data_IF_228389451557
#
_entry.id   IF_228389451557
#
_cell.length_a   1.000
_cell.length_b   1.000
_cell.length_c   1.000
_cell.angle_alpha   90.00
_cell.angle_beta   90.00
_cell.angle_gamma   90.00
#
_symmetry.space_group_name_H-M   'P 1'
#
loop_
_entity.id
_entity.type
_entity.pdbx_description
1 polymer ?
#
# COMPACT_ATOMS: atom_id res chain seq x y z
N UNK A 1 15.45 -24.09 28.66
CA UNK A 1 16.38 -22.71 28.18
C UNK A 1 15.81 -22.63 26.59
N UNK A 2 15.40 -21.63 26.19
CA UNK A 2 15.58 -21.01 25.01
C UNK A 2 15.83 -19.21 25.07
N UNK A 3 16.51 -18.83 25.46
CA UNK A 3 16.62 -17.53 25.55
C UNK A 3 16.99 -16.67 24.11
N UNK A 4 17.29 -17.67 22.77
CA UNK A 4 17.64 -16.72 21.95
C UNK A 4 16.73 -16.31 20.97
N UNK A 5 15.50 -16.97 20.80
CA UNK A 5 13.75 -15.94 19.95
C UNK A 5 13.70 -14.74 20.62
N UNK A 6 13.64 -15.00 21.76
CA UNK A 6 13.10 -13.50 22.40
C UNK A 6 13.61 -12.76 21.92
N UNK A 7 15.39 -12.70 22.20
CA UNK A 7 16.68 -11.75 22.07
C UNK A 7 16.71 -11.50 20.67
N UNK A 8 16.66 -11.99 19.83
CA UNK A 8 16.59 -11.88 18.30
C UNK A 8 15.63 -10.92 17.82
N UNK A 9 14.12 -11.55 18.67
CA UNK A 9 13.05 -10.19 18.13
C UNK A 9 13.28 -9.08 18.80
N UNK A 10 13.83 -9.05 19.56
CA UNK A 10 13.89 -7.63 20.27
C UNK A 10 14.93 -6.72 19.62
N UNK A 11 16.12 -7.76 19.35
CA UNK A 11 17.10 -6.83 18.56
C UNK A 11 16.52 -6.41 17.08
N UNK A 12 16.07 -7.48 16.60
CA UNK A 12 15.54 -6.87 15.25
C UNK A 12 14.77 -5.59 15.39
N UNK A 13 13.48 -5.37 16.17
CA UNK A 13 12.80 -4.26 16.58
C UNK A 13 13.48 -2.63 16.96
N UNK A 14 14.72 -3.35 17.79
CA UNK A 14 15.34 -2.43 18.10
C UNK A 14 16.77 -1.41 16.76
N UNK A 15 16.64 -2.17 15.49
CA UNK A 15 17.34 -1.94 14.59
C UNK A 15 16.55 -1.14 13.36
N UNK A 16 14.84 -1.12 13.03
CA UNK A 16 13.76 -0.64 12.37
C UNK A 16 13.92 0.90 12.63
N UNK A 17 14.20 1.38 11.06
CA UNK A 17 13.90 2.85 11.13
C UNK A 17 12.98 3.38 11.14
N UNK A 18 12.13 4.22 11.70
CA UNK A 18 10.64 5.05 11.60
C UNK A 18 10.47 4.87 10.03
N UNK A 19 10.71 4.96 9.03
CA UNK A 19 10.47 4.74 8.04
C UNK A 19 9.94 3.00 7.35
N UNK A 20 11.02 2.28 7.86
CA UNK A 20 10.34 0.47 8.05
C UNK A 20 9.36 0.23 8.37
N UNK A 21 9.26 1.00 9.66
CA UNK A 21 8.08 0.46 10.49
C UNK A 21 6.88 1.15 9.77
N UNK A 22 6.73 2.28 9.58
CA UNK A 22 5.86 3.15 8.79
C UNK A 22 5.30 2.54 7.51
N UNK A 23 6.66 2.22 6.53
CA UNK A 23 5.75 1.48 5.70
C UNK A 23 5.79 -0.01 5.31
N UNK A 24 5.71 -0.45 6.41
CA UNK A 24 5.02 -2.35 7.49
C UNK A 24 3.85 -1.94 7.68
N UNK A 25 3.58 -1.27 8.47
CA UNK A 25 2.16 -0.76 9.10
C UNK A 25 1.04 -0.45 7.72
N UNK A 26 1.75 0.47 6.77
CA UNK A 26 1.02 0.98 5.71
C UNK A 26 0.67 -0.10 4.89
N UNK A 27 1.41 -1.45 4.64
CA UNK A 27 1.55 -2.64 3.29
C UNK A 27 0.81 -3.84 4.49
N UNK A 28 0.67 -3.91 5.81
CA UNK A 28 -0.59 -4.35 6.40
C UNK A 28 -1.60 -3.99 6.27
N UNK A 29 -1.72 -3.01 6.65
CA UNK A 29 -2.90 -2.23 6.76
C UNK A 29 -3.83 -2.01 5.19
N UNK A 30 -2.66 -2.14 4.48
CA UNK A 30 -3.65 -2.20 3.10
C UNK A 30 -3.91 -3.69 2.67
N UNK A 31 -3.24 -4.49 3.12
CA UNK A 31 -3.97 -5.85 3.29
C UNK A 31 -4.77 -6.40 3.71
N UNK A 32 -4.58 -5.76 5.38
CA UNK A 32 -5.94 -6.36 6.21
C UNK A 32 -7.43 -5.70 6.22
N UNK A 33 -7.12 -4.45 5.44
CA UNK A 33 -8.29 -3.40 4.62
C UNK A 33 -8.41 -4.67 3.35
N UNK A 34 -8.08 -5.01 2.99
CA UNK A 34 -8.44 -5.95 1.59
C UNK A 34 -8.51 -4.91 0.64
N UNK A 35 -7.55 -3.79 0.30
CA UNK A 35 -7.66 -2.92 -0.75
C UNK A 35 -6.39 -3.64 -2.03
N UNK A 36 -5.92 -4.26 -0.91
CA UNK A 36 -5.10 -5.26 -2.29
C UNK A 36 -5.10 -6.38 -1.52
N UNK A 37 -4.87 -7.24 -2.56
CA UNK A 37 -4.30 -9.03 -2.51
C UNK A 37 -3.40 -9.19 -1.34
N UNK A 38 -3.48 -10.22 -0.59
CA UNK A 38 -2.51 -11.15 0.02
C UNK A 38 -2.24 -11.58 -1.10
N UNK A 39 -0.65 -11.43 -1.60
CA UNK A 39 0.37 -12.05 -2.17
C UNK A 39 0.28 -13.76 -1.37
N UNK A 40 -0.32 -14.42 -1.39
CA UNK A 40 -0.34 -15.63 -1.02
C UNK A 40 0.55 -16.38 -0.66
N UNK A 41 1.70 -16.12 -0.80
CA UNK A 41 2.78 -16.08 -0.78
C UNK A 41 3.23 -17.68 -1.39
N UNK A 42 3.75 -18.88 -0.60
CA UNK A 42 4.03 -19.99 -1.17
C UNK A 42 2.86 -20.98 -1.15
N UNK A 43 2.07 -20.47 -0.12
CA UNK A 43 0.85 -21.16 0.01
C UNK A 43 -0.13 -21.44 -1.08
N UNK A 44 -0.06 -19.93 -1.43
CA UNK A 44 -1.29 -19.19 -2.25
C UNK A 44 -0.93 -20.22 -3.55
N UNK A 45 0.23 -19.81 -3.73
CA UNK A 45 0.90 -20.49 -5.22
C UNK A 45 0.67 -22.43 -5.26
N UNK A 46 1.07 -22.81 -3.92
CA UNK A 46 0.56 -24.06 -4.51
C UNK A 46 -0.57 -24.90 -4.34
N UNK A 47 -1.86 -23.99 -3.31
CA UNK A 47 -3.14 -23.91 -3.77
C UNK A 47 -3.65 -23.71 -4.90
N UNK A 48 -3.42 -22.74 -6.05
CA UNK A 48 -3.23 -22.21 -7.39
C UNK A 48 -2.69 -23.41 -8.09
N UNK A 49 -1.59 -23.81 -7.45
CA UNK A 49 -1.39 -25.35 -8.51
C UNK A 49 -1.97 -26.14 -8.39
N UNK A 50 -2.63 -26.42 -7.37
CA UNK A 50 -2.96 -28.12 -6.84
C UNK A 50 -4.57 -27.99 -7.68
N UNK A 51 -4.88 -26.68 -7.05
CA UNK A 51 -6.66 -26.66 -7.40
C UNK A 51 -7.18 -26.12 -8.67
N UNK A 52 -5.88 -25.06 -8.99
CA UNK A 52 -6.24 -24.33 -10.70
C UNK A 52 -7.26 -22.79 -10.06
N UNK A 53 -7.01 -21.87 -10.56
CA UNK A 53 -7.94 -20.71 -9.87
C UNK A 53 -9.22 -20.49 -11.34
N UNK A 54 -9.99 -20.77 -10.71
CA UNK A 54 -11.53 -20.48 -11.53
C UNK A 54 -11.63 -19.20 -11.48
N UNK A 55 -11.94 -18.54 -12.49
CA UNK A 55 -12.53 -17.09 -12.75
C UNK A 55 -13.63 -16.15 -11.51
N UNK A 56 -14.19 -16.96 -11.17
CA UNK A 56 -15.12 -16.53 -10.17
C UNK A 56 -14.56 -16.74 -8.67
N UNK A 57 -13.21 -17.34 -8.13
CA UNK A 57 -12.28 -17.15 -7.09
C UNK A 57 -11.72 -15.92 -7.22
N UNK A 58 -11.16 -15.98 -8.43
CA UNK A 58 -10.37 -14.60 -8.87
C UNK A 58 -11.48 -13.19 -8.65
N UNK A 59 -12.74 -13.29 -8.80
CA UNK A 59 -13.72 -11.98 -8.87
C UNK A 59 -14.06 -11.94 -7.58
N UNK A 60 -14.55 -13.13 -6.34
CA UNK A 60 -14.47 -12.84 -5.23
C UNK A 60 -13.66 -12.55 -4.32
N UNK A 61 -12.68 -12.29 -4.43
CA UNK A 61 -11.28 -11.94 -3.79
C UNK A 61 -10.87 -10.40 -4.57
N UNK A 62 -11.59 -9.19 -4.63
CA UNK A 62 -11.72 -8.24 -5.53
C UNK A 62 -11.93 -7.38 -4.25
N UNK A 63 -11.43 -6.31 -4.10
CA UNK A 63 -12.04 -4.98 -3.84
C UNK A 63 -13.28 -4.93 -3.70
N UNK A 64 -13.45 -4.82 -4.96
CA UNK A 64 -14.93 -4.55 -5.74
C UNK A 64 -16.25 -5.34 -5.54
N UNK A 65 -15.93 -6.72 -5.10
CA UNK A 65 -16.59 -7.79 -4.77
C UNK A 65 -16.54 -7.62 -3.05
N UNK A 66 -15.49 -7.42 -2.86
CA UNK A 66 -15.65 -7.31 -0.70
C UNK A 66 -16.66 -6.24 -0.37
N UNK A 67 -16.51 -5.07 -1.22
CA UNK A 67 -17.43 -3.72 -0.82
C UNK A 67 -19.12 -3.92 -1.61
N UNK A 68 -19.01 -5.01 -2.29
CA UNK A 68 -20.30 -5.39 -3.08
C UNK A 68 -20.54 -4.21 -4.19
N UNK A 69 -19.55 -3.81 -4.91
CA UNK A 69 -19.63 -2.91 -5.78
C UNK A 69 -20.71 -2.71 -6.79
N UNK A 70 -21.17 -4.55 -7.28
CA UNK A 70 -22.40 -4.71 -8.27
C UNK A 70 -23.52 -5.21 -7.25
N UNK A 71 -23.63 -5.51 -6.14
CA UNK A 71 -24.70 -5.33 -5.38
C UNK A 71 -25.28 -4.80 -4.20
N UNK A 72 -24.41 -4.09 -3.51
CA UNK A 72 -24.78 -3.68 -2.19
C UNK A 72 -25.38 -1.86 -2.51
N UNK A 73 -26.11 -1.01 -1.91
CA UNK A 73 -26.38 0.38 -2.17
C UNK A 73 -25.60 1.12 -2.83
N UNK A 74 -25.58 1.89 -3.80
CA UNK A 74 -24.28 2.68 -4.94
C UNK A 74 -23.80 3.67 -3.63
N UNK A 75 -24.75 4.49 -2.98
CA UNK A 75 -24.73 5.40 -1.54
C UNK A 75 -23.79 4.72 -1.09
N UNK A 76 -23.60 3.65 -0.43
CA UNK A 76 -22.67 2.80 0.39
C UNK A 76 -21.43 2.48 -0.02
N UNK A 77 -21.63 1.89 -1.17
CA UNK A 77 -20.18 1.55 -2.05
C UNK A 77 -19.15 2.62 -2.42
N UNK A 78 -20.09 3.79 -2.39
CA UNK A 78 -19.04 4.89 -3.25
C UNK A 78 -18.71 5.68 -1.88
N UNK A 79 -19.13 5.84 -1.25
CA UNK A 79 -18.66 6.38 0.87
C UNK A 79 -17.68 5.31 1.04
N UNK A 80 -17.66 4.41 0.89
CA UNK A 80 -16.50 3.43 1.38
C UNK A 80 -15.76 3.11 0.69
N UNK A 81 -15.96 3.48 -0.79
CA UNK A 81 -14.49 4.07 -1.76
C UNK A 81 -13.43 5.23 -1.26
N UNK A 82 -14.75 6.50 -0.82
CA UNK A 82 -14.29 7.51 -0.37
C UNK A 82 -12.62 7.49 0.97
N UNK A 83 -13.98 6.60 2.16
CA UNK A 83 -13.45 6.44 3.18
C UNK A 83 -11.98 5.74 2.64
N UNK A 84 -12.23 4.87 2.21
CA UNK A 84 -10.90 4.03 1.89
C UNK A 84 -9.63 4.54 1.26
N UNK A 85 -10.08 4.82 0.15
CA UNK A 85 -9.18 6.61 -0.33
C UNK A 85 -8.37 6.77 0.43
N UNK A 86 -8.99 7.99 1.02
CA UNK A 86 -8.85 9.17 1.99
C UNK A 86 -8.31 8.27 3.29
N UNK A 87 -8.54 6.88 3.91
CA UNK A 87 -7.55 5.80 4.39
C UNK A 87 -5.95 5.69 3.86
N UNK A 88 -6.03 5.11 2.70
CA UNK A 88 -4.75 4.66 1.23
C UNK A 88 -4.40 6.10 1.25
N UNK A 89 -4.57 7.14 1.34
CA UNK A 89 -3.67 8.12 0.79
C UNK A 89 -3.00 8.65 2.11
N UNK A 90 -3.82 8.82 3.27
CA UNK A 90 -3.37 9.65 4.27
C UNK A 90 -1.94 8.49 5.13
N UNK A 91 -2.36 7.45 5.04
CA UNK A 91 -1.27 6.14 5.32
C UNK A 91 -0.07 6.18 4.45
N UNK A 92 0.19 6.55 3.34
CA UNK A 92 1.53 6.71 1.89
C UNK A 92 1.66 8.34 2.18
N UNK A 93 0.99 9.18 2.57
CA UNK A 93 1.58 10.74 3.25
C UNK A 93 2.27 10.67 4.63
N UNK A 94 2.20 9.59 5.40
CA UNK A 94 2.65 9.43 6.50
C UNK A 94 3.81 8.54 6.42
N UNK A 95 3.63 7.44 5.48
CA UNK A 95 5.21 6.97 4.93
C UNK A 95 5.91 7.71 4.27
N UNK A 96 5.81 8.38 3.27
CA UNK A 96 6.44 10.05 2.22
C UNK A 96 7.43 11.06 3.87
N UNK A 97 6.48 11.16 4.61
CA UNK A 97 6.85 12.03 5.74
C UNK A 97 8.19 11.59 6.53
N UNK A 98 8.47 10.04 6.83
CA UNK A 98 9.16 9.20 7.08
C UNK A 98 10.44 9.34 6.63
N UNK A 99 10.26 9.28 5.43
CA UNK A 99 11.15 9.61 4.01
C UNK A 99 11.77 10.43 4.03
N UNK A 100 11.12 11.81 3.99
CA UNK A 100 11.35 13.03 4.03
C UNK A 100 12.19 13.48 4.97
N UNK A 101 11.92 13.04 6.29
CA UNK A 101 12.59 13.13 7.42
C UNK A 101 13.94 12.63 7.36
N UNK A 102 14.10 11.26 7.05
CA UNK A 102 15.49 10.79 6.51
C UNK A 102 16.66 11.09 5.54
N UNK A 103 15.61 11.80 4.88
CA UNK A 103 16.07 12.30 3.54
C UNK A 103 16.68 13.62 4.12
N UNK A 104 16.29 14.62 4.90
CA UNK A 104 16.73 15.49 5.74
C UNK A 104 17.53 15.46 6.42
N UNK A 105 17.50 14.37 7.46
CA UNK A 105 18.65 14.23 8.16
C UNK A 105 20.07 14.00 7.44
N UNK A 106 20.92 14.98 8.26
CA UNK A 106 22.00 15.44 8.15
C UNK A 106 23.58 14.08 8.65
N UNK A 107 22.90 13.61 9.48
CA UNK A 107 23.74 12.38 10.33
C UNK A 107 24.27 11.12 9.35
N UNK A 108 25.28 10.49 9.75
CA UNK A 108 25.96 9.68 8.65
C UNK A 108 25.42 8.49 8.69
N UNK A 109 23.77 8.11 9.38
CA UNK A 109 22.90 6.89 9.16
C UNK A 109 22.33 7.53 7.92
N UNK A 110 22.81 7.86 6.92
CA UNK A 110 21.94 7.84 5.59
C UNK A 110 20.92 6.85 5.06
N UNK A 111 20.17 6.79 4.09
CA UNK A 111 18.92 6.30 3.47
C UNK A 111 19.58 4.51 3.30
N UNK A 112 19.54 3.65 4.17
CA UNK A 112 19.81 2.23 3.88
C UNK A 112 18.82 1.93 2.42
N UNK A 113 19.86 0.47 1.99
CA UNK A 113 18.97 -0.29 0.84
C UNK A 113 17.55 -0.93 1.17
N UNK A 114 17.31 -1.27 2.84
CA UNK A 114 16.62 -1.80 3.53
C UNK A 114 15.01 -0.67 3.48
N UNK A 115 15.32 0.63 3.80
CA UNK A 115 14.64 1.83 4.11
C UNK A 115 13.78 1.72 2.52
N UNK A 116 14.88 2.30 1.68
CA UNK A 116 14.61 2.47 0.25
C UNK A 116 13.29 1.05 -0.02
N UNK A 117 13.60 -0.18 -0.21
CA UNK A 117 13.09 -0.73 -0.41
C UNK A 117 11.75 -1.10 0.45
N UNK A 118 11.53 -0.87 1.27
CA UNK A 118 10.07 -1.10 1.93
C UNK A 118 9.51 0.34 1.91
N UNK A 119 10.16 1.41 1.37
CA UNK A 119 9.31 2.62 0.89
C UNK A 119 8.65 2.55 -0.18
N UNK A 120 10.09 1.54 -1.15
CA UNK A 120 8.91 1.53 -2.88
C UNK A 120 8.03 0.30 -2.91
N UNK A 121 8.25 -0.88 -1.60
CA UNK A 121 6.73 -1.72 -1.37
C UNK A 121 5.63 -1.07 -1.14
N UNK A 122 5.56 -0.04 0.10
CA UNK A 122 4.20 0.72 0.20
C UNK A 122 3.96 1.04 -0.74
N UNK A 123 4.85 2.23 -1.65
CA UNK A 123 4.13 3.12 -2.87
C UNK A 123 3.70 1.77 -3.90
N UNK A 124 4.36 0.93 -4.13
CA UNK A 124 3.71 -0.57 -4.84
C UNK A 124 2.45 -0.66 -4.43
N UNK A 125 1.99 -0.95 -2.82
CA UNK A 125 0.90 -1.42 -2.59
C UNK A 125 -0.03 -0.24 -2.68
N UNK A 126 0.50 0.98 -2.37
CA UNK A 126 -1.00 2.31 -2.96
C UNK A 126 -1.07 1.93 -4.04
N UNK A 127 -0.11 2.16 -5.07
CA UNK A 127 -0.68 2.03 -6.24
C UNK A 127 -1.59 1.23 -6.65
N UNK A 128 -1.06 -0.50 -6.10
CA UNK A 128 -2.17 -1.46 -6.21
C UNK A 128 -4.10 -1.11 -5.51
N UNK A 129 -3.46 -0.42 -4.50
CA UNK A 129 -5.00 -0.04 -4.06
C UNK A 129 -5.44 1.09 -4.37
N UNK A 130 -4.99 2.04 -5.35
CA UNK A 130 -5.32 3.14 -6.21
C UNK A 130 -6.05 2.32 -7.63
N UNK A 131 -5.63 1.55 -8.14
CA UNK A 131 -6.24 0.29 -9.34
C UNK A 131 -7.38 -0.02 -8.49
N UNK A 132 -7.37 -0.94 -7.36
CA UNK A 132 -8.66 -1.54 -7.24
C UNK A 132 -9.86 -0.52 -7.00
N UNK A 133 -9.57 0.71 -5.72
CA UNK A 133 -10.58 1.68 -5.79
C UNK A 133 -11.00 2.16 -6.71
N UNK A 134 -11.18 2.63 -8.39
CA UNK A 134 -10.76 2.81 -9.26
C UNK A 134 -11.34 1.85 -10.27
N UNK A 135 -11.17 0.17 -10.33
CA UNK A 135 -12.09 -0.56 -10.28
C UNK A 135 -13.35 -0.92 -9.99
N UNK A 136 -13.50 -0.23 -8.76
CA UNK A 136 -14.36 -1.02 -7.94
C UNK A 136 -15.64 0.55 -8.51
N UNK A 137 -14.83 1.99 -8.56
CA UNK A 137 -15.88 2.64 -9.09
C UNK A 137 -16.61 2.62 -10.23
N UNK A 138 -15.61 2.26 -11.06
CA UNK A 138 -16.29 1.56 -12.81
C UNK A 138 -17.35 0.61 -12.65
N UNK A 139 -17.22 -0.51 -11.54
CA UNK A 139 -18.41 -1.59 -11.78
C UNK A 139 -19.41 -0.79 -10.69
N UNK A 140 -19.55 -0.23 -9.80
CA UNK A 140 -20.65 0.48 -9.08
C UNK A 140 -21.42 1.62 -10.20
N UNK A 141 -20.36 2.50 -10.98
CA UNK A 141 -20.91 3.26 -11.78
C UNK A 141 -21.18 2.75 -13.19
N UNK A 142 -21.13 1.33 -13.43
CA UNK A 142 -21.88 1.01 -14.78
C UNK A 142 -23.48 0.14 -14.23
N UNK A 143 -23.54 0.46 -12.95
CA UNK A 143 -25.18 -0.29 -12.54
C UNK A 143 -26.05 0.05 -13.46
N UNK A 144 -27.26 0.13 -13.93
CA UNK A 144 -28.19 0.95 -14.28
C UNK A 144 -29.16 1.59 -12.60
N UNK A 145 -29.21 1.13 -12.13
CA UNK A 145 -29.31 1.78 -10.61
C UNK A 145 -28.58 2.47 -9.80
N UNK A 146 -27.73 3.29 -10.99
CA UNK A 146 -26.75 4.13 -10.05
C UNK A 146 -27.29 5.72 -10.68
N UNK A 147 -27.48 6.50 -9.66
CA UNK A 147 -28.28 7.44 -9.90
C UNK A 147 -27.57 8.38 -9.10
N UNK A 148 -26.50 8.61 -8.67
CA UNK A 148 -25.57 9.00 -7.45
C UNK A 148 -24.21 9.91 -8.48
N UNK A 149 -24.25 11.04 -7.72
CA UNK A 149 -22.79 11.79 -8.73
C UNK A 149 -21.70 11.13 -7.47
N UNK A 150 -20.94 10.80 -9.02
CA UNK A 150 -19.26 10.25 -8.23
C UNK A 150 -18.41 11.25 -8.43
N UNK A 151 -18.56 12.65 -7.99
CA UNK A 151 -17.53 13.75 -8.18
C UNK A 151 -16.50 13.63 -6.98
N UNK A 152 -17.21 13.32 -5.64
CA UNK A 152 -16.98 13.38 -4.61
C UNK A 152 -15.62 12.03 -4.68
N UNK A 153 -15.96 11.23 -4.85
CA UNK A 153 -14.80 9.63 -5.52
C UNK A 153 -13.90 10.42 -6.37
N UNK A 154 -14.20 11.30 -6.95
CA UNK A 154 -13.15 11.19 -8.36
C UNK A 154 -11.93 12.43 -8.06
N UNK A 155 -12.84 12.76 -7.05
CA UNK A 155 -12.10 14.34 -6.46
C UNK A 155 -10.69 13.75 -5.39
N UNK A 156 -11.56 12.89 -4.49
CA UNK A 156 -10.63 11.92 -3.24
C UNK A 156 -9.44 10.33 -4.42
N UNK A 157 -9.83 10.37 -5.14
CA UNK A 157 -9.04 9.47 -6.27
C UNK A 157 -8.00 10.65 -6.61
N UNK A 158 -8.16 11.41 -6.93
CA UNK A 158 -7.37 12.30 -7.85
C UNK A 158 -6.30 13.06 -6.91
N UNK A 159 -6.78 13.30 -5.88
CA UNK A 159 -6.00 13.62 -4.55
C UNK A 159 -4.75 12.19 -3.81
N UNK A 160 -5.64 11.18 -4.34
CA UNK A 160 -4.25 9.65 -3.59
C UNK A 160 -3.38 9.58 -4.83
N UNK A 161 -3.60 9.91 -5.99
CA UNK A 161 -3.10 9.84 -7.16
C UNK A 161 -1.87 10.95 -7.47
N UNK A 162 -2.06 12.16 -6.73
CA UNK A 162 -1.37 13.48 -6.57
C UNK A 162 -0.24 12.57 -5.67
N UNK A 163 -0.95 12.23 -4.14
CA UNK A 163 0.23 11.74 -3.50
C UNK A 163 1.04 10.68 -4.06
N UNK A 164 0.59 9.96 -4.72
CA UNK A 164 1.09 8.67 -5.62
C UNK A 164 2.76 9.05 -6.19
N UNK A 165 2.54 10.35 -6.96
CA UNK A 165 3.27 10.98 -7.93
C UNK A 165 4.31 11.85 -6.62
N UNK A 166 3.68 12.28 -5.59
CA UNK A 166 4.57 12.65 -4.81
C UNK A 166 5.94 11.63 -4.04
N UNK A 167 5.22 10.70 -4.14
CA UNK A 167 6.07 9.90 -3.43
C UNK A 167 6.85 8.77 -4.47
N UNK A 168 6.51 8.96 -5.89
CA UNK A 168 7.70 8.36 -6.65
C UNK A 168 9.02 9.24 -7.07
N UNK A 169 8.46 11.00 -6.76
CA UNK A 169 9.96 11.87 -6.54
C UNK A 169 10.71 11.79 -5.07
N UNK A 170 9.54 11.24 -4.00
CA UNK A 170 10.43 10.75 -2.79
C UNK A 170 11.09 9.62 -3.13
N UNK A 171 10.63 8.83 -3.52
CA UNK A 171 11.48 7.44 -3.69
C UNK A 171 12.74 7.24 -4.28
N UNK A 172 12.72 8.25 -5.55
CA UNK A 172 14.04 8.70 -6.54
C UNK A 172 15.10 9.16 -5.86
N UNK A 173 14.66 10.18 -4.66
CA UNK A 173 15.43 11.21 -3.95
C UNK A 173 16.12 10.11 -2.88
N UNK A 174 15.25 9.34 -2.40
CA UNK A 174 16.00 8.11 -1.43
C UNK A 174 16.88 7.08 -1.96
N UNK A 175 16.62 7.10 -3.10
CA UNK A 175 17.33 6.02 -4.12
C UNK A 175 18.87 6.54 -4.54
N UNK A 176 18.78 7.72 -5.08
CA UNK A 176 19.97 8.73 -4.60
C UNK A 176 21.08 9.24 -3.68
N UNK A 177 20.27 9.09 -2.12
CA UNK A 177 20.56 9.65 -1.33
C UNK A 177 21.47 8.13 -0.34
N UNK A 178 20.63 6.95 -0.88
CA UNK A 178 21.45 5.65 -1.17
C UNK A 178 22.73 5.31 -1.54
N UNK A 179 22.95 5.87 -2.94
CA UNK A 179 23.57 5.40 -3.68
C UNK A 179 24.89 6.38 -3.82
N UNK A 180 24.75 7.96 -3.05
CA UNK A 180 25.53 8.58 -2.94
C UNK A 180 26.66 8.37 -1.54
N UNK A 181 25.97 7.54 -0.43
CA UNK A 181 26.77 7.32 0.35
C UNK A 181 27.62 6.19 0.51
N UNK A 182 26.68 4.69 -0.80
CA UNK A 182 27.92 3.93 -0.65
C UNK A 182 29.32 4.51 -1.53
N UNK A 183 28.98 5.08 -3.06
CA UNK A 183 30.04 6.56 -3.52
C UNK A 183 30.88 7.34 -2.59
N UNK A 184 30.24 7.53 -1.10
CA UNK A 184 31.67 8.11 -0.40
C UNK A 184 32.36 7.41 0.90
N UNK A 185 31.87 5.92 0.29
CA UNK A 185 32.10 4.89 1.79
C UNK A 185 33.71 4.15 0.84
N UNK A 186 33.75 4.38 -0.35
CA UNK A 186 34.41 3.48 -1.45
C UNK A 186 36.02 4.43 -1.78
#
# INVERSE_FOLDING_TARGET
>A
MVPGEALVQAGLSQNQSALRSASTDYCEHAVDAGWVKSNGGLAGLASTLINGITSDQERADTYAARIGAGSEAPALVLARIVNDTQSARSGLRTVSQEADTLLSDAGKAGATRADVMSYERALVRAQMAYRSFQSALGEVSARSDMDIDTAPVDKELDAFANVIDTARDTADRLADKYASVGNAAS
#
